data_IF_642359978533
#
_entry.id   IF_642359978533
#
_cell.length_a   1.000
_cell.length_b   1.000
_cell.length_c   1.000
_cell.angle_alpha   90.00
_cell.angle_beta   90.00
_cell.angle_gamma   90.00
#
_symmetry.space_group_name_H-M   'P 1'
#
loop_
_entity.id
_entity.type
_entity.pdbx_description
1 polymer ?
#
# COMPACT_ATOMS: atom_id res chain seq x y z
N UNK A 1 32.74 -19.54 2.10
CA UNK A 1 31.64 -19.85 3.02
C UNK A 1 30.90 -18.37 3.53
N UNK A 2 29.70 -18.57 3.38
CA UNK A 2 28.38 -17.13 3.28
C UNK A 2 28.27 -17.56 5.16
N UNK A 3 28.49 -17.42 6.29
CA UNK A 3 28.77 -18.04 7.36
C UNK A 3 27.64 -17.49 8.49
N UNK A 4 26.98 -16.06 7.56
CA UNK A 4 25.38 -15.45 8.15
C UNK A 4 24.78 -14.72 7.05
N UNK A 5 23.35 -15.01 6.68
CA UNK A 5 22.40 -14.57 5.85
C UNK A 5 21.93 -13.52 7.00
N UNK A 6 22.28 -12.39 6.34
CA UNK A 6 21.45 -11.13 7.34
C UNK A 6 20.53 -10.87 5.98
N UNK A 7 19.18 -10.92 7.12
CA UNK A 7 18.29 -9.82 5.82
C UNK A 7 17.62 -8.67 6.34
N UNK A 8 18.10 -7.69 5.80
CA UNK A 8 17.65 -6.19 6.09
C UNK A 8 16.38 -6.49 5.71
N UNK A 9 15.39 -5.39 6.99
CA UNK A 9 14.30 -4.84 6.47
C UNK A 9 13.88 -3.64 6.08
N UNK A 10 13.06 -3.37 5.52
CA UNK A 10 12.82 -2.00 5.29
C UNK A 10 12.38 -1.45 6.21
N UNK A 11 12.75 -0.12 6.41
CA UNK A 11 12.21 1.00 7.66
C UNK A 11 10.86 0.92 7.59
N UNK A 12 10.21 0.72 9.14
CA UNK A 12 8.96 1.01 9.15
C UNK A 12 8.67 2.54 8.94
N UNK A 13 7.60 2.87 9.19
CA UNK A 13 7.45 4.39 8.93
C UNK A 13 7.67 5.36 10.32
N UNK A 14 7.64 5.00 11.61
CA UNK A 14 8.18 5.57 12.27
C UNK A 14 9.85 5.75 12.42
N UNK A 15 10.49 5.03 11.85
CA UNK A 15 11.69 4.61 11.59
C UNK A 15 11.83 5.64 10.28
N UNK A 16 10.83 5.58 9.49
CA UNK A 16 11.23 7.11 8.18
C UNK A 16 10.93 8.01 8.98
N UNK A 17 9.80 8.44 9.71
CA UNK A 17 9.57 10.00 10.22
C UNK A 17 10.92 10.14 11.00
N UNK A 18 12.08 9.21 11.88
CA UNK A 18 12.92 9.19 12.13
C UNK A 18 14.26 9.68 11.73
N UNK A 19 13.79 9.09 10.44
CA UNK A 19 15.22 9.93 9.25
C UNK A 19 14.81 10.78 8.37
N UNK A 20 13.52 11.64 8.21
CA UNK A 20 13.00 12.79 7.76
C UNK A 20 13.06 14.03 8.63
N UNK A 21 13.61 14.20 10.36
CA UNK A 21 13.04 14.80 10.87
C UNK A 21 13.05 16.44 10.32
N UNK A 22 13.08 16.68 9.92
CA UNK A 22 12.76 18.02 9.03
C UNK A 22 11.40 18.12 7.93
N UNK A 23 10.68 17.45 8.24
CA UNK A 23 9.57 16.80 7.61
C UNK A 23 8.71 16.69 8.63
N UNK A 24 7.28 17.14 8.32
CA UNK A 24 6.04 17.19 8.90
C UNK A 24 5.37 16.08 8.58
N UNK A 25 5.16 15.12 9.43
CA UNK A 25 4.07 13.94 9.53
C UNK A 25 3.74 13.56 8.20
N UNK A 26 2.53 14.60 7.83
CA UNK A 26 2.02 14.47 7.07
C UNK A 26 2.94 14.40 5.21
N UNK A 27 4.09 14.89 5.24
CA UNK A 27 5.12 14.55 3.99
C UNK A 27 5.79 13.63 3.78
N UNK A 28 5.82 12.70 5.73
CA UNK A 28 6.85 11.56 5.75
C UNK A 28 5.82 9.97 5.04
N UNK A 29 4.29 10.69 5.42
CA UNK A 29 3.01 9.75 5.44
C UNK A 29 3.19 9.84 3.49
N UNK A 30 3.60 10.73 2.90
CA UNK A 30 3.32 10.96 1.98
C UNK A 30 4.56 10.71 1.06
N UNK A 31 6.10 10.85 1.23
CA UNK A 31 6.93 9.87 0.85
C UNK A 31 7.17 8.16 1.31
N UNK A 32 6.77 8.04 2.21
CA UNK A 32 6.37 6.41 2.72
C UNK A 32 5.66 5.73 1.75
N UNK A 33 4.17 6.14 1.27
CA UNK A 33 3.20 5.48 0.73
C UNK A 33 3.69 5.46 -0.79
N UNK A 34 5.22 6.52 -1.41
CA UNK A 34 5.47 6.27 -2.52
C UNK A 34 6.71 6.25 -2.92
N UNK A 35 7.52 5.59 -1.68
CA UNK A 35 9.00 5.12 -1.75
C UNK A 35 9.35 4.04 -1.03
N UNK A 36 8.09 3.90 0.18
CA UNK A 36 8.05 2.88 1.23
C UNK A 36 9.31 3.32 2.45
N UNK A 37 9.95 1.99 2.91
CA UNK A 37 10.86 2.51 3.76
C UNK A 37 12.35 1.88 3.42
N UNK A 38 12.36 1.90 2.18
CA UNK A 38 13.39 1.23 1.70
C UNK A 38 14.86 2.56 1.94
N UNK A 39 16.14 1.84 2.57
CA UNK A 39 17.04 3.02 3.42
C UNK A 39 17.71 3.72 1.93
N UNK A 40 18.01 2.68 0.89
CA UNK A 40 18.49 3.47 -0.40
C UNK A 40 17.90 4.36 -0.99
N UNK A 41 16.38 4.60 -0.95
CA UNK A 41 15.43 5.73 -1.39
C UNK A 41 15.37 6.86 -0.75
N UNK A 42 15.24 6.22 0.75
CA UNK A 42 14.72 7.65 1.93
C UNK A 42 16.25 8.23 2.18
N UNK A 43 17.71 7.54 1.80
CA UNK A 43 18.56 8.74 1.76
C UNK A 43 18.96 9.61 0.62
N UNK A 44 18.23 9.18 -0.41
CA UNK A 44 18.49 9.86 -1.84
C UNK A 44 17.43 11.21 -1.89
N UNK A 45 16.22 10.65 -0.81
CA UNK A 45 15.23 11.87 -0.46
C UNK A 45 15.36 13.19 0.62
N UNK A 46 15.27 14.33 -0.54
CA UNK A 46 15.78 15.74 -0.10
C UNK A 46 14.80 16.06 0.98
N UNK A 47 14.87 16.30 2.23
CA UNK A 47 13.74 16.79 3.46
C UNK A 47 13.49 18.19 3.30
N UNK A 48 14.86 18.65 2.31
CA UNK A 48 14.72 20.12 2.30
C UNK A 48 13.29 20.58 0.95
N UNK A 49 13.38 19.92 0.44
CA UNK A 49 12.88 20.42 -0.64
C UNK A 49 11.05 19.75 -0.62
N UNK A 50 9.96 19.62 -1.46
CA UNK A 50 8.71 19.49 -1.45
C UNK A 50 8.66 17.73 -2.19
N UNK A 51 7.43 17.46 -2.10
CA UNK A 51 6.75 15.75 -2.62
C UNK A 51 7.30 15.77 -4.09
N UNK A 52 7.06 17.08 -4.40
CA UNK A 52 6.72 16.84 -5.92
C UNK A 52 8.27 17.47 -6.14
N UNK A 53 9.02 18.27 -5.57
CA UNK A 53 10.30 18.21 -6.02
C UNK A 53 11.11 16.71 -6.30
N UNK A 54 10.79 16.08 -5.00
CA UNK A 54 11.52 14.86 -4.67
C UNK A 54 11.08 13.67 -5.90
N UNK A 55 9.94 13.75 -6.07
CA UNK A 55 9.48 12.57 -7.25
C UNK A 55 9.86 13.39 -8.64
N UNK A 56 9.80 14.14 -9.24
CA UNK A 56 10.43 14.81 -10.19
C UNK A 56 11.90 14.38 -10.39
N UNK A 57 12.64 14.76 -9.48
CA UNK A 57 14.13 14.58 -9.17
C UNK A 57 14.49 13.39 -9.41
N UNK A 58 14.12 11.98 -8.77
CA UNK A 58 14.51 10.67 -8.63
C UNK A 58 14.00 9.91 -9.27
N UNK A 59 12.51 10.02 -9.89
CA UNK A 59 11.77 9.10 -10.37
C UNK A 59 11.42 9.47 -11.35
N UNK A 60 11.24 10.73 -12.16
CA UNK A 60 10.72 11.35 -13.65
C UNK A 60 11.68 11.84 -14.49
N UNK A 61 12.80 12.10 -13.45
CA UNK A 61 13.82 12.99 -14.36
C UNK A 61 15.04 11.89 -15.07
N UNK A 62 15.03 11.72 -16.84
CA UNK A 62 16.32 11.00 -16.89
C UNK A 62 17.76 10.89 -16.14
N UNK A 63 18.26 9.87 -15.46
CA UNK A 63 19.39 9.84 -14.54
C UNK A 63 18.85 10.22 -13.24
N UNK A 64 17.57 10.17 -13.06
CA UNK A 64 16.82 10.05 -11.42
C UNK A 64 17.66 8.91 -10.97
N UNK A 65 17.53 8.48 -9.52
CA UNK A 65 17.94 7.47 -9.16
C UNK A 65 17.56 6.05 -9.13
N UNK A 66 15.76 6.48 -9.13
CA UNK A 66 14.76 5.90 -9.24
C UNK A 66 14.30 5.62 -10.77
N UNK A 67 14.98 6.68 -11.71
CA UNK A 67 14.03 6.41 -12.92
C UNK A 67 14.17 5.04 -13.45
N UNK A 68 15.10 3.96 -13.61
CA UNK A 68 14.54 2.92 -13.98
C UNK A 68 14.00 1.89 -13.07
N UNK A 69 14.56 1.57 -11.55
CA UNK A 69 14.67 1.02 -10.61
C UNK A 69 13.26 0.27 -10.22
N UNK A 70 12.12 0.55 -11.01
CA UNK A 70 10.90 -0.28 -11.08
C UNK A 70 11.07 -1.33 -12.35
N UNK A 71 11.48 -1.20 -13.48
CA UNK A 71 11.70 -2.49 -14.53
C UNK A 71 12.92 -2.74 -13.88
N UNK A 72 14.32 -2.20 -13.70
CA UNK A 72 15.23 -2.89 -13.31
C UNK A 72 14.83 -4.06 -12.22
N UNK A 73 14.04 -3.95 -10.96
CA UNK A 73 13.42 -4.97 -10.38
C UNK A 73 13.00 -6.05 -10.32
N UNK A 74 12.09 -5.78 -11.49
CA UNK A 74 10.89 -6.81 -12.19
C UNK A 74 11.80 -7.36 -13.24
N UNK A 75 12.77 -7.17 -13.54
CA UNK A 75 13.87 -7.60 -14.82
C UNK A 75 14.62 -8.19 -14.50
N UNK A 76 15.33 -8.75 -13.43
CA UNK A 76 16.62 -9.41 -12.84
C UNK A 76 15.68 -10.66 -12.38
N UNK A 77 14.60 -10.60 -12.26
CA UNK A 77 13.61 -12.15 -11.04
C UNK A 77 12.39 -13.02 -12.40
N UNK A 78 12.34 -12.00 -13.36
CA UNK A 78 11.54 -12.54 -14.04
C UNK A 78 11.72 -12.69 -15.83
N UNK A 79 10.88 -13.88 -16.13
CA UNK A 79 10.84 -14.13 -17.78
C UNK A 79 9.80 -13.72 -18.40
N UNK A 80 9.71 -13.17 -19.82
CA UNK A 80 8.27 -12.85 -20.09
C UNK A 80 6.99 -11.83 -19.67
N UNK A 81 8.28 -10.10 -19.12
CA UNK A 81 8.14 -9.52 -18.28
C UNK A 81 6.72 -9.20 -19.16
N UNK A 82 6.37 -8.63 -19.79
CA UNK A 82 5.00 -7.79 -20.75
C UNK A 82 3.45 -8.82 -19.68
N UNK A 83 3.48 -10.08 -19.57
CA UNK A 83 2.66 -10.55 -18.73
C UNK A 83 2.27 -10.02 -17.60
N UNK A 84 4.13 -9.98 -16.32
CA UNK A 84 4.33 -9.86 -15.27
C UNK A 84 3.75 -8.37 -15.39
N UNK A 85 3.73 -7.13 -16.31
CA UNK A 85 3.98 -5.94 -16.52
C UNK A 85 2.37 -5.87 -16.17
N UNK A 86 1.62 -6.45 -17.23
CA UNK A 86 0.20 -6.39 -17.48
C UNK A 86 -0.27 -6.68 -16.09
N UNK A 87 -0.50 -7.52 -15.58
CA UNK A 87 -0.82 -8.21 -14.48
C UNK A 87 -0.35 -6.75 -13.23
N UNK A 88 0.82 -6.45 -13.15
CA UNK A 88 0.67 -5.71 -11.87
C UNK A 88 0.36 -4.22 -12.20
N UNK A 89 0.31 -3.85 -13.61
CA UNK A 89 -0.39 -2.95 -13.89
C UNK A 89 -1.92 -2.58 -12.79
N UNK A 90 -2.73 -3.80 -13.66
CA UNK A 90 -4.27 -4.19 -12.71
C UNK A 90 -3.97 -3.87 -11.21
N UNK A 91 -3.42 -4.75 -11.04
CA UNK A 91 -3.09 -4.73 -9.79
C UNK A 91 -3.00 -3.46 -8.92
N UNK A 92 -2.20 -2.63 -9.54
CA UNK A 92 -1.93 -1.02 -9.24
C UNK A 92 -2.94 -0.48 -9.82
N UNK A 93 -3.79 -0.59 -10.42
CA UNK A 93 -5.01 0.07 -10.70
C UNK A 93 -6.77 -0.30 -9.69
N UNK A 94 -6.32 -1.30 -8.78
CA UNK A 94 -7.28 -1.68 -8.00
C UNK A 94 -7.96 -2.81 -8.43
N UNK A 95 -7.29 -3.69 -9.48
CA UNK A 95 -8.05 -4.87 -9.58
C UNK A 95 -7.30 -5.84 -8.80
N UNK A 96 -7.48 -5.67 -7.61
CA UNK A 96 -6.48 -6.67 -6.99
C UNK A 96 -6.96 -7.91 -6.01
N UNK A 97 -8.17 -8.59 -6.90
CA UNK A 97 -8.89 -9.80 -7.06
C UNK A 97 -8.40 -10.53 -7.89
N UNK A 98 -8.37 -11.84 -7.70
CA UNK A 98 -8.46 -12.84 -8.92
C UNK A 98 -9.54 -12.69 -10.09
N UNK A 99 -10.64 -12.81 -9.52
CA UNK A 99 -11.63 -12.76 -10.59
C UNK A 99 -11.21 -11.33 -11.72
N UNK A 100 -11.23 -10.18 -10.79
CA UNK A 100 -11.01 -8.77 -11.53
C UNK A 100 -9.74 -9.03 -12.40
N UNK A 101 -8.66 -9.78 -12.14
CA UNK A 101 -7.60 -9.79 -13.44
C UNK A 101 -8.56 -10.77 -14.09
N UNK A 102 -8.90 -11.86 -13.93
CA UNK A 102 -9.12 -12.40 -14.77
C UNK A 102 -10.25 -11.90 -16.37
N UNK A 103 -10.70 -10.57 -15.72
CA UNK A 103 -11.87 -9.85 -16.51
C UNK A 103 -10.67 -8.66 -17.46
N UNK A 104 -9.80 -8.10 -16.98
CA UNK A 104 -9.42 -7.04 -17.35
C UNK A 104 -7.97 -7.36 -18.11
N UNK A 105 -7.37 -8.15 -18.13
CA UNK A 105 -6.32 -8.91 -18.81
C UNK A 105 -6.41 -9.58 -20.09
N UNK A 106 -7.96 -10.52 -19.83
CA UNK A 106 -7.70 -10.98 -20.90
C UNK A 106 -7.22 -12.75 -21.14
N UNK A 107 -6.86 -12.78 -19.98
CA UNK A 107 -5.42 -13.90 -19.95
C UNK A 107 -6.26 -15.27 -19.04
N UNK A 108 -5.88 -16.24 -19.85
CA UNK A 108 -7.17 -17.60 -19.25
C UNK A 108 -6.83 -17.77 -17.30
N UNK A 109 -7.42 -18.11 -16.77
CA UNK A 109 -7.00 -18.56 -15.68
C UNK A 109 -6.06 -19.19 -15.10
N UNK A 110 -5.65 -20.11 -15.90
CA UNK A 110 -4.58 -21.00 -15.85
C UNK A 110 -3.30 -20.20 -15.71
N UNK A 111 -3.27 -19.04 -16.64
CA UNK A 111 -2.24 -18.23 -17.02
C UNK A 111 -1.90 -17.34 -15.87
N UNK A 112 -3.34 -16.61 -15.55
CA UNK A 112 -3.33 -16.22 -14.18
C UNK A 112 -2.34 -16.23 -13.19
N UNK A 113 -3.29 -17.48 -12.88
CA UNK A 113 -2.49 -18.28 -11.44
C UNK A 113 -0.89 -18.67 -11.05
N UNK A 114 -0.58 -19.01 -12.56
CA UNK A 114 0.93 -19.32 -12.77
C UNK A 114 1.90 -18.15 -12.64
N UNK A 115 1.37 -17.01 -13.04
CA UNK A 115 2.04 -15.80 -12.75
C UNK A 115 1.81 -14.90 -11.56
N UNK A 116 0.58 -14.96 -10.96
CA UNK A 116 0.00 -14.89 -9.56
C UNK A 116 1.30 -15.46 -8.62
N UNK A 117 1.28 -16.74 -8.67
CA UNK A 117 2.37 -17.39 -7.86
C UNK A 117 3.67 -17.76 -7.84
N UNK A 118 4.09 -17.07 -9.12
CA UNK A 118 5.31 -16.52 -9.41
C UNK A 118 5.91 -15.75 -8.56
N UNK A 119 4.71 -14.42 -8.98
CA UNK A 119 5.10 -12.76 -8.36
C UNK A 119 5.09 -13.12 -6.77
N UNK A 120 4.31 -13.88 -6.35
CA UNK A 120 4.02 -14.14 -5.01
C UNK A 120 5.64 -15.11 -4.31
N UNK A 121 6.07 -15.66 -5.32
CA UNK A 121 7.37 -16.54 -4.73
C UNK A 121 8.73 -15.76 -4.63
N UNK A 122 8.37 -14.53 -5.72
CA UNK A 122 9.62 -13.54 -5.83
C UNK A 122 9.41 -12.41 -5.09
N UNK A 123 8.33 -12.56 -4.36
CA UNK A 123 8.09 -11.63 -2.82
C UNK A 123 7.55 -10.36 -3.90
N UNK A 124 7.09 -9.89 -4.70
CA UNK A 124 7.02 -9.22 -5.75
C UNK A 124 5.32 -8.35 -5.17
N UNK A 125 4.62 -9.51 -4.82
CA UNK A 125 3.19 -9.16 -4.35
C UNK A 125 2.69 -10.16 -3.12
N UNK A 126 1.63 -9.23 -2.24
CA UNK A 126 1.10 -10.27 -1.58
C UNK A 126 -0.20 -10.51 -1.26
N UNK A 127 -0.74 -11.13 -0.97
CA UNK A 127 -2.48 -11.61 -0.67
C UNK A 127 -2.49 -11.26 0.88
N UNK A 128 -2.86 -10.13 0.73
CA UNK A 128 -3.68 -9.39 2.21
C UNK A 128 -5.00 -10.21 2.79
N UNK A 129 -5.19 -11.05 3.59
CA UNK A 129 -5.84 -11.75 3.43
C UNK A 129 -7.59 -11.08 4.56
N UNK A 130 -8.69 -11.05 4.44
CA UNK A 130 -9.84 -10.25 5.06
C UNK A 130 -9.88 -10.78 6.34
N UNK A 131 -9.90 -9.96 7.07
CA UNK A 131 -9.91 -10.25 8.80
C UNK A 131 -11.08 -10.60 8.95
N UNK A 132 -11.11 -12.32 10.02
CA UNK A 132 -12.89 -12.47 10.04
C UNK A 132 -12.43 -12.44 12.06
N UNK A 133 -13.51 -11.87 12.52
CA UNK A 133 -13.83 -11.74 13.65
C UNK A 133 -14.31 -13.02 14.80
N UNK A 134 -14.43 -13.99 14.14
CA UNK A 134 -14.31 -15.55 14.54
C UNK A 134 -13.06 -16.33 14.81
N UNK A 135 -11.84 -15.88 14.37
CA UNK A 135 -10.86 -16.22 15.22
C UNK A 135 -10.22 -17.26 14.30
N UNK A 136 -10.48 -16.89 13.22
CA UNK A 136 -10.20 -17.97 11.74
C UNK A 136 -9.77 -16.90 10.74
N UNK A 137 -8.98 -17.25 9.59
CA UNK A 137 -8.76 -16.54 8.52
C UNK A 137 -9.31 -17.13 7.58
N UNK A 138 -10.73 -16.46 6.35
CA UNK A 138 -10.67 -17.28 5.20
C UNK A 138 -10.16 -16.25 4.36
N UNK A 139 -8.89 -17.65 3.83
CA UNK A 139 -7.95 -17.69 2.96
C UNK A 139 -8.43 -17.30 1.68
N UNK A 140 -9.66 -17.75 1.00
CA UNK A 140 -10.41 -17.73 0.04
C UNK A 140 -10.83 -16.18 -0.47
N UNK A 141 -10.97 -15.35 0.85
CA UNK A 141 -10.96 -13.80 0.65
C UNK A 141 -10.42 -13.04 1.19
N UNK A 142 -9.84 -12.00 0.39
CA UNK A 142 -8.59 -11.13 0.08
C UNK A 142 -8.35 -10.83 -0.83
N UNK A 143 -7.13 -10.08 -0.97
CA UNK A 143 -6.73 -9.18 -2.34
C UNK A 143 -5.71 -9.35 -2.67
N UNK A 144 -4.88 -8.57 -3.81
CA UNK A 144 -3.17 -8.96 -3.91
C UNK A 144 -2.84 -7.66 -3.78
N UNK A 145 -1.96 -7.15 -3.13
CA UNK A 145 -1.34 -5.89 -3.17
C UNK A 145 0.58 -6.39 -3.82
N UNK A 146 1.17 -5.27 -4.68
CA UNK A 146 2.27 -5.23 -4.73
C UNK A 146 2.77 -4.65 -3.78
N UNK A 147 4.02 -5.26 -3.05
CA UNK A 147 4.44 -5.17 -1.58
C UNK A 147 5.72 -4.04 -1.51
N UNK A 148 6.34 -3.71 -2.58
CA UNK A 148 7.32 -2.48 -2.63
C UNK A 148 6.02 -1.08 -3.35
N UNK A 149 6.38 -0.33 -2.21
CA UNK A 149 5.74 1.10 -2.58
C UNK A 149 6.46 1.98 -3.40
N UNK A 150 7.27 1.91 -3.91
CA UNK A 150 7.81 1.93 -5.23
C UNK A 150 7.46 1.89 -6.46
N UNK A 151 7.50 0.50 -6.70
CA UNK A 151 6.92 0.08 -7.69
C UNK A 151 5.88 -0.03 -7.53
N UNK A 152 4.76 -0.19 -6.89
CA UNK A 152 3.49 0.07 -6.99
C UNK A 152 2.77 1.66 -7.52
N UNK A 153 3.77 2.43 -6.82
CA UNK A 153 3.51 4.01 -7.28
C UNK A 153 4.16 4.15 -8.72
N UNK A 154 4.85 3.16 -9.33
CA UNK A 154 5.58 3.52 -10.87
C UNK A 154 4.33 2.63 -11.67
N UNK A 155 3.57 1.27 -11.18
CA UNK A 155 2.43 0.92 -11.71
C UNK A 155 1.48 1.83 -12.39
N UNK A 156 1.26 2.12 -10.80
CA UNK A 156 -0.13 3.58 -10.61
C UNK A 156 -0.10 4.21 -11.78
N UNK A 157 1.05 5.43 -11.71
CA UNK A 157 0.77 6.33 -12.10
C UNK A 157 1.89 6.94 -13.23
N UNK A 158 3.27 5.86 -13.33
CA UNK A 158 4.06 5.83 -14.52
C UNK A 158 3.79 5.13 -15.80
N UNK A 159 3.49 3.68 -15.85
CA UNK A 159 3.73 2.87 -15.98
C UNK A 159 2.94 3.29 -17.43
N UNK A 160 1.35 2.83 -16.94
CA UNK A 160 0.23 3.71 -17.88
C UNK A 160 0.36 5.13 -18.89
N UNK A 161 1.48 5.59 -19.01
CA UNK A 161 1.70 6.57 -19.81
C UNK A 161 3.42 7.23 -19.67
N UNK A 162 3.67 5.49 -20.22
CA UNK A 162 5.68 5.92 -20.28
C UNK A 162 6.01 6.79 -21.47
N UNK A 163 4.79 6.56 -22.62
CA UNK A 163 5.07 7.37 -23.88
C UNK A 163 5.04 9.06 -23.46
N UNK A 164 4.15 9.17 -22.56
CA UNK A 164 4.39 10.99 -22.50
C UNK A 164 5.64 11.26 -21.47
N UNK A 165 6.15 10.06 -20.50
CA UNK A 165 7.27 10.20 -19.16
C UNK A 165 8.80 10.87 -20.20
N UNK A 166 8.66 10.18 -21.43
CA UNK A 166 9.59 10.91 -22.38
C UNK A 166 9.89 11.42 -23.28
N UNK A 167 8.49 11.94 -23.42
CA UNK A 167 8.35 13.22 -24.35
C UNK A 167 7.80 14.70 -23.38
N UNK A 168 7.72 14.74 -22.30
CA UNK A 168 7.16 16.08 -21.59
C UNK A 168 8.34 16.18 -20.27
N UNK A 169 8.21 17.55 -19.66
CA UNK A 169 8.90 17.52 -18.58
C UNK A 169 8.21 16.83 -17.14
N UNK A 170 9.34 16.63 -16.06
CA UNK A 170 9.03 16.28 -15.10
C UNK A 170 7.93 16.73 -14.25
N UNK A 171 7.96 17.72 -14.34
CA UNK A 171 7.06 18.90 -13.68
C UNK A 171 5.45 18.73 -14.23
N UNK A 172 5.23 18.74 -15.64
CA UNK A 172 4.31 18.66 -16.19
C UNK A 172 3.42 17.29 -16.31
N UNK A 173 4.63 16.51 -16.28
CA UNK A 173 4.32 14.63 -16.09
C UNK A 173 3.45 14.84 -14.86
N UNK A 174 4.45 15.33 -13.69
CA UNK A 174 3.17 15.33 -12.42
C UNK A 174 2.39 15.93 -12.02
N UNK A 175 1.91 17.19 -12.54
CA UNK A 175 0.77 18.04 -12.27
C UNK A 175 -0.47 17.29 -13.66
N UNK A 176 -0.19 16.26 -14.48
CA UNK A 176 -0.93 16.03 -15.40
C UNK A 176 -1.71 14.88 -14.86
N UNK A 177 -0.89 13.81 -14.37
CA UNK A 177 -1.10 12.26 -14.16
C UNK A 177 -0.89 12.01 -12.44
N UNK A 178 0.07 12.45 -11.90
CA UNK A 178 -0.01 12.32 -10.25
C UNK A 178 -0.29 13.04 -9.94
N UNK A 179 -0.45 14.39 -9.69
CA UNK A 179 -0.83 15.32 -8.88
C UNK A 179 -2.74 14.99 -8.16
N UNK A 180 -3.13 14.83 -9.34
CA UNK A 180 -4.65 14.84 -9.75
C UNK A 180 -5.33 13.16 -8.61
N UNK A 181 -4.30 12.72 -8.79
CA UNK A 181 -4.93 11.16 -7.88
C UNK A 181 -3.53 10.51 -6.60
N UNK A 182 -3.28 11.24 -6.35
CA UNK A 182 -1.71 11.12 -5.17
C UNK A 182 -2.61 10.90 -3.99
N UNK A 183 -3.79 11.65 -3.50
CA UNK A 183 -3.94 11.61 -1.76
C UNK A 183 -5.22 10.39 -2.37
N UNK A 184 -5.57 9.89 -3.21
CA UNK A 184 -6.38 9.06 -3.29
C UNK A 184 -5.63 7.96 -3.30
N UNK A 185 -4.57 8.03 -4.21
CA UNK A 185 -3.33 6.58 -4.02
C UNK A 185 -3.23 6.74 -2.89
N UNK A 186 -2.98 7.55 -1.39
CA UNK A 186 -2.10 7.85 -0.18
C UNK A 186 -2.91 7.11 0.84
N UNK A 187 -4.49 7.27 0.49
CA UNK A 187 -5.37 6.76 1.54
C UNK A 187 -5.07 5.14 2.48
N UNK A 188 -4.62 4.12 1.20
CA UNK A 188 -4.72 2.73 1.51
C UNK A 188 -2.89 2.81 2.69
N UNK A 189 -2.04 3.74 2.38
CA UNK A 189 -1.02 3.83 3.29
C UNK A 189 -1.03 4.21 4.24
N UNK A 190 -1.94 5.67 4.55
CA UNK A 190 -2.16 6.02 5.60
C UNK A 190 -2.78 5.02 6.45
N UNK A 191 -3.67 4.25 6.25
CA UNK A 191 -4.45 2.69 6.69
C UNK A 191 -3.27 2.04 7.34
N UNK A 192 -2.39 1.70 6.64
CA UNK A 192 -1.06 1.04 7.01
C UNK A 192 -0.44 1.90 8.27
N UNK A 193 0.20 3.04 8.23
CA UNK A 193 0.34 3.94 9.16
C UNK A 193 -0.36 3.96 10.30
N UNK A 194 -2.06 4.34 10.00
CA UNK A 194 -3.13 4.12 11.39
C UNK A 194 -2.65 2.43 12.29
N UNK A 195 -2.10 1.38 11.16
CA UNK A 195 -2.64 0.26 11.90
C UNK A 195 -0.77 0.35 13.08
N UNK A 196 -0.05 0.50 11.95
CA UNK A 196 1.64 0.68 12.99
C UNK A 196 1.22 1.73 13.89
N UNK A 197 0.96 2.49 14.16
CA UNK A 197 0.79 3.88 15.41
C UNK A 197 -0.23 2.64 16.16
N UNK A 198 -1.33 2.53 16.21
CA UNK A 198 -2.13 1.54 17.08
C UNK A 198 -1.40 0.38 17.73
N UNK A 199 -0.70 -0.54 16.52
CA UNK A 199 0.15 -1.77 17.36
C UNK A 199 1.14 -0.77 18.20
N UNK A 200 1.81 0.55 18.44
CA UNK A 200 2.73 1.46 19.45
C UNK A 200 1.75 1.68 20.55
N UNK A 201 0.39 2.31 20.17
CA UNK A 201 -0.05 2.81 21.47
C UNK A 201 -0.43 1.19 22.45
N UNK A 202 -0.88 0.14 21.62
CA UNK A 202 -0.74 -1.15 22.35
C UNK A 202 0.17 -1.64 22.95
N UNK A 203 1.50 -1.38 22.49
CA UNK A 203 2.69 -1.71 23.34
C UNK A 203 2.90 -0.98 24.79
N UNK A 204 2.61 0.09 24.52
CA UNK A 204 2.52 1.37 25.71
C UNK A 204 1.46 1.24 26.77
N UNK A 205 0.34 0.42 26.23
CA UNK A 205 -0.98 0.08 27.09
C UNK A 205 -1.73 1.74 27.12
N UNK A 206 -1.65 2.33 26.05
CA UNK A 206 -3.00 3.67 25.41
C UNK A 206 -3.78 2.78 25.03
N UNK A 207 -4.31 1.85 24.66
CA UNK A 207 -5.16 1.44 24.34
C UNK A 207 -6.59 0.45 25.10
N UNK A 208 -7.95 1.36 25.31
CA UNK A 208 -8.81 0.33 25.79
C UNK A 208 -8.80 -1.30 25.79
N UNK A 209 -8.16 -1.91 25.12
CA UNK A 209 -8.08 -3.32 24.96
C UNK A 209 -6.53 -3.44 24.24
N UNK A 210 -6.15 -4.96 24.99
CA UNK A 210 -5.13 -5.43 24.07
C UNK A 210 -5.48 -6.10 23.27
N UNK A 211 -4.46 -5.39 22.22
CA UNK A 211 -4.72 -6.27 20.77
C UNK A 211 -3.93 -7.40 20.90
N UNK A 212 -4.39 -8.78 20.26
CA UNK A 212 -4.21 -10.10 20.14
C UNK A 212 -3.62 -9.92 18.22
N UNK A 213 -4.47 -9.28 17.35
CA UNK A 213 -5.07 -9.38 15.89
C UNK A 213 -5.68 -8.17 15.83
N UNK A 214 -5.13 -7.96 14.63
CA UNK A 214 -5.64 -6.65 13.98
C UNK A 214 -5.43 -6.58 12.15
N UNK A 215 -6.30 -6.38 11.35
CA UNK A 215 -6.24 -6.28 9.85
C UNK A 215 -7.47 -5.38 9.39
N UNK A 216 -7.87 -5.64 8.51
CA UNK A 216 -8.58 -5.04 7.45
C UNK A 216 -9.66 -6.24 7.34
N UNK A 217 -11.02 -5.84 7.00
CA UNK A 217 -11.77 -6.49 6.79
C UNK A 217 -12.55 -6.10 4.95
N UNK A 218 -12.31 -6.93 3.69
CA UNK A 218 -12.35 -7.17 2.42
C UNK A 218 -13.42 -7.23 2.47
N UNK A 219 -14.97 -6.42 1.72
CA UNK A 219 -16.02 -7.03 1.66
C UNK A 219 -16.18 -6.87 0.29
N UNK A 220 -17.15 -7.34 -0.44
CA UNK A 220 -17.62 -6.82 -1.78
C UNK A 220 -18.03 -5.61 -2.18
N UNK A 221 -18.69 -4.71 -1.68
CA UNK A 221 -18.71 -3.63 -2.27
C UNK A 221 -19.07 -1.91 -0.89
N UNK A 222 -17.44 -3.04 -0.13
CA UNK A 222 -16.36 -1.87 0.88
C UNK A 222 -15.93 -3.06 1.80
N UNK A 223 -14.83 -1.96 2.37
CA UNK A 223 -13.94 -2.31 3.11
C UNK A 223 -14.35 -1.61 4.73
N UNK A 224 -13.78 -2.15 5.60
CA UNK A 224 -13.60 -1.75 7.00
C UNK A 224 -11.97 -1.81 7.19
N UNK A 225 -11.31 -0.72 7.09
CA UNK A 225 -10.03 -0.21 7.30
C UNK A 225 -9.47 -1.22 8.20
N UNK A 226 -9.27 -0.96 9.61
CA UNK A 226 -9.23 -1.62 10.28
C UNK A 226 -10.26 -1.87 11.95
N UNK A 227 -9.33 -3.53 12.26
CA UNK A 227 -10.67 -4.08 13.25
C UNK A 227 -9.61 -4.29 13.95
N UNK A 228 -8.93 -3.96 15.49
CA UNK A 228 -8.52 -4.92 16.06
C UNK A 228 -8.91 -5.57 17.30
N UNK A 229 -8.66 -6.91 17.52
CA UNK A 229 -9.32 -7.42 18.52
C UNK A 229 -8.41 -8.19 19.18
N UNK A 230 -8.95 -8.05 20.49
CA UNK A 230 -8.14 -8.85 21.72
C UNK A 230 -8.64 -10.12 22.42
N UNK A 231 -8.00 -11.02 22.63
CA UNK A 231 -7.81 -13.01 22.95
C UNK A 231 -9.48 -13.17 23.26
N UNK A 232 -10.17 -12.18 24.13
CA UNK A 232 -11.58 -12.30 24.30
C UNK A 232 -13.20 -12.33 23.13
N UNK A 233 -12.19 -11.77 22.16
CA UNK A 233 -12.81 -11.04 21.27
C UNK A 233 -13.99 -10.20 21.39
N UNK A 234 -13.44 -9.16 22.12
CA UNK A 234 -14.09 -7.53 21.52
C UNK A 234 -12.93 -7.08 20.43
N UNK A 235 -14.00 -6.16 19.99
CA UNK A 235 -13.23 -5.47 18.55
C UNK A 235 -12.99 -3.77 19.12
N UNK A 236 -12.04 -3.51 18.78
CA UNK A 236 -11.81 -1.99 18.45
C UNK A 236 -11.65 -1.74 17.26
N UNK A 237 -13.28 -0.88 16.31
CA UNK A 237 -13.21 -0.53 14.95
C UNK A 237 -12.38 0.64 14.29
N UNK A 238 -11.79 0.90 13.24
CA UNK A 238 -10.94 2.06 13.15
C UNK A 238 -11.57 2.31 11.51
N UNK A 239 -12.03 3.59 11.44
CA UNK A 239 -12.18 4.73 9.95
C UNK A 239 -10.79 5.44 9.95
N UNK A 240 -10.44 5.28 8.74
CA UNK A 240 -9.09 6.49 8.41
C UNK A 240 -9.58 7.04 7.36
N UNK A 241 -9.47 8.30 7.26
CA UNK A 241 -9.71 9.39 6.19
C UNK A 241 -8.15 10.03 6.16
N UNK A 242 -8.00 10.28 5.00
CA UNK A 242 -6.63 11.10 4.13
C UNK A 242 -7.17 11.95 3.47
N UNK A 243 -7.87 12.39 2.73
CA UNK A 243 -8.55 12.97 1.69
C UNK A 243 -8.98 14.54 2.08
N UNK A 244 -9.57 14.27 3.55
CA UNK A 244 -10.84 15.38 4.20
C UNK A 244 -9.82 15.21 5.34
N UNK A 245 -10.19 16.58 5.91
CA UNK A 245 -9.92 17.11 7.02
C UNK A 245 -10.34 16.72 8.35
N UNK A 246 -11.61 16.04 7.96
CA UNK A 246 -12.94 15.98 9.39
C UNK A 246 -13.79 14.45 8.57
N UNK A 247 -14.43 13.85 9.70
CA UNK A 247 -14.81 12.90 9.46
C UNK A 247 -16.33 13.15 9.45
N UNK A 248 -17.40 12.68 7.96
CA UNK A 248 -18.14 13.07 7.56
C UNK A 248 -19.53 12.06 8.11
N UNK A 249 -20.52 12.74 8.28
CA UNK A 249 -21.90 11.53 8.73
C UNK A 249 -21.52 10.44 7.61
N UNK A 250 -21.54 10.45 6.54
CA UNK A 250 -21.98 9.27 5.53
C UNK A 250 -20.44 8.58 5.53
N UNK A 251 -19.44 8.60 5.89
CA UNK A 251 -18.06 8.15 6.41
C UNK A 251 -18.58 7.13 7.42
N UNK A 252 -19.26 7.53 8.19
CA UNK A 252 -19.90 6.56 9.61
C UNK A 252 -20.37 5.83 8.98
N UNK A 253 -21.64 6.20 8.49
CA UNK A 253 -22.69 5.59 8.04
C UNK A 253 -22.29 4.43 7.05
N UNK A 254 -21.17 4.59 6.62
CA UNK A 254 -20.88 3.55 5.51
C UNK A 254 -20.00 2.51 6.08
N UNK A 255 -19.21 2.69 7.30
CA UNK A 255 -18.33 1.28 8.14
C UNK A 255 -19.99 1.36 8.98
N UNK A 256 -21.07 1.83 9.56
CA UNK A 256 -22.13 0.72 10.28
C UNK A 256 -21.95 -0.42 9.22
N UNK A 257 -22.80 0.16 7.83
CA UNK A 257 -23.42 -0.68 6.62
C UNK A 257 -22.39 -1.96 6.78
N UNK A 258 -20.65 -1.55 6.24
CA UNK A 258 -19.80 -2.76 6.41
C UNK A 258 -19.45 -3.50 7.52
N UNK A 259 -20.04 -2.96 8.76
CA UNK A 259 -19.98 -3.53 10.26
C UNK A 259 -20.94 -4.34 9.93
N UNK A 260 -21.97 -4.10 9.62
CA UNK A 260 -23.45 -5.11 9.20
C UNK A 260 -23.44 -5.98 8.19
N UNK A 261 -22.52 -5.96 7.09
CA UNK A 261 -22.16 -6.99 6.29
C UNK A 261 -21.38 -7.67 6.70
N UNK A 262 -20.15 -7.33 7.62
CA UNK A 262 -19.37 -8.26 8.15
C UNK A 262 -19.66 -8.80 9.59
N UNK A 263 -20.61 -8.70 10.48
CA UNK A 263 -21.00 -9.44 11.02
C UNK A 263 -20.16 -9.35 12.57
N UNK A 264 -19.84 -7.83 12.04
CA UNK A 264 -19.02 -7.20 13.39
C UNK A 264 -19.61 -6.20 13.99
N UNK A 265 -19.07 -6.37 15.47
CA UNK A 265 -19.52 -5.86 16.65
C UNK A 265 -18.36 -4.90 17.02
N UNK A 266 -18.78 -3.93 17.38
CA UNK A 266 -17.50 -3.07 18.33
C UNK A 266 -17.76 -2.74 19.45
N UNK A 267 -16.73 -2.53 20.44
CA UNK A 267 -17.06 -1.90 22.25
C UNK A 267 -16.45 -0.76 21.92
N UNK A 268 -15.34 -0.62 20.70
CA UNK A 268 -14.49 0.98 20.59
C UNK A 268 -14.45 0.92 19.09
N UNK A 269 -14.26 2.41 19.13
CA UNK A 269 -14.08 3.22 17.64
C UNK A 269 -12.85 3.61 17.81
N UNK A 270 -12.17 3.98 16.69
CA UNK A 270 -10.62 4.62 16.50
C UNK A 270 -11.31 5.26 15.23
N UNK A 271 -11.49 6.66 15.16
CA UNK A 271 -11.72 7.75 14.25
C UNK A 271 -10.65 8.97 14.36
#
# INVERSE_FOLDING_TARGET
KIDRKIKFTNLNFLEVVRALPEYPVAKCIKTYGIIGGVPGYINRWNAKADVKTNICRLILSPGGYLYHAAEDLIGESLRELSVYETILAQIAAGQDKLNDLYRTTAFSRAKISVYMKNLAAFDIIQKVVSFETGGWENTKKGVYRIRDNYVNFWFHFIYPHLSDLYMTRPEEFYDRYIAPGLDAYLSRYFVEVCMEYLGLLGMVGKLPLKIARMGTWVGKEGNIDIIAQNEIRQNMVGLCNWQEPELTMEMCEALFLNMKRAKIGAEYYFL
#
